data_IF_568576737861
#
_entry.id   IF_568576737861
#
_cell.length_a   1.000
_cell.length_b   1.000
_cell.length_c   1.000
_cell.angle_alpha   90.00
_cell.angle_beta   90.00
_cell.angle_gamma   90.00
#
_symmetry.space_group_name_H-M   'P 1'
#
loop_
_entity.id
_entity.type
_entity.pdbx_description
1 polymer ?
#
# COMPACT_ATOMS: atom_id res chain seq x y z
N UNK A 1 70.65 -17.96 -16.11
CA UNK A 1 69.83 -17.71 -18.23
C UNK A 1 68.64 -19.20 -18.23
N UNK A 2 67.14 -18.60 -18.05
CA UNK A 2 66.48 -19.61 -18.31
C UNK A 2 65.38 -18.83 -18.77
N UNK A 3 64.91 -18.40 -20.06
CA UNK A 3 64.01 -18.16 -20.55
C UNK A 3 62.33 -18.36 -19.79
N UNK A 4 61.57 -17.03 -20.46
CA UNK A 4 60.33 -16.92 -19.55
C UNK A 4 59.19 -18.29 -20.48
N UNK A 5 58.93 -18.56 -19.49
CA UNK A 5 57.30 -19.07 -19.60
C UNK A 5 55.97 -18.68 -20.14
N UNK A 6 56.30 -18.71 -21.23
CA UNK A 6 55.06 -18.02 -22.34
C UNK A 6 53.36 -18.81 -21.71
N UNK A 7 52.71 -18.18 -20.84
CA UNK A 7 51.36 -18.25 -20.24
C UNK A 7 50.21 -18.10 -21.33
N UNK A 8 50.22 -19.58 -22.37
CA UNK A 8 48.79 -19.38 -23.97
C UNK A 8 47.49 -19.16 -23.10
N UNK A 9 47.40 -17.80 -23.67
CA UNK A 9 46.02 -16.96 -23.98
C UNK A 9 44.92 -18.16 -24.42
N UNK A 10 44.25 -18.94 -24.08
CA UNK A 10 42.71 -18.95 -24.63
C UNK A 10 41.79 -18.49 -24.93
N UNK A 11 41.66 -18.59 -26.61
CA UNK A 11 40.26 -17.73 -26.84
C UNK A 11 38.97 -17.53 -25.70
N UNK A 12 37.93 -16.21 -25.98
CA UNK A 12 36.40 -16.47 -25.71
C UNK A 12 36.13 -17.28 -26.40
N UNK A 13 34.37 -18.00 -25.61
CA UNK A 13 33.81 -18.41 -26.57
C UNK A 13 32.82 -17.51 -26.95
N UNK A 14 31.88 -17.27 -27.94
CA UNK A 14 30.94 -16.23 -28.21
C UNK A 14 29.60 -16.71 -27.72
N UNK A 15 28.89 -15.75 -27.03
CA UNK A 15 27.89 -15.64 -27.13
C UNK A 15 26.62 -16.57 -26.71
N UNK A 16 25.76 -16.78 -25.45
CA UNK A 16 24.60 -17.57 -25.13
C UNK A 16 23.73 -16.41 -25.50
N UNK A 17 22.57 -16.25 -26.13
CA UNK A 17 21.90 -15.91 -25.86
C UNK A 17 20.55 -16.16 -24.92
N UNK A 18 20.56 -15.82 -23.95
CA UNK A 18 19.77 -16.35 -22.78
C UNK A 18 18.38 -15.53 -23.00
N UNK A 19 17.49 -16.44 -23.87
CA UNK A 19 15.97 -15.35 -24.13
C UNK A 19 15.41 -15.55 -23.00
N UNK A 20 15.42 -13.84 -22.09
CA UNK A 20 14.81 -13.33 -20.94
C UNK A 20 13.70 -13.53 -21.28
N UNK A 21 12.35 -14.74 -21.14
CA UNK A 21 11.42 -14.75 -21.22
C UNK A 21 10.77 -13.65 -20.08
N UNK A 22 10.28 -12.56 -20.83
CA UNK A 22 9.58 -11.70 -18.92
C UNK A 22 8.55 -11.68 -19.21
N UNK A 23 8.25 -12.44 -18.09
CA UNK A 23 7.25 -12.93 -17.28
C UNK A 23 6.40 -11.90 -17.29
N UNK A 24 5.07 -11.33 -18.29
CA UNK A 24 4.03 -10.15 -17.78
C UNK A 24 3.80 -10.84 -16.41
N UNK A 25 3.68 -10.12 -15.33
CA UNK A 25 3.34 -10.24 -13.96
C UNK A 25 1.51 -9.15 -14.33
N UNK A 26 0.92 -10.68 -14.72
CA UNK A 26 -0.38 -10.79 -14.41
C UNK A 26 -1.04 -10.28 -13.10
N UNK A 27 -1.38 -9.19 -13.13
CA UNK A 27 -1.91 -8.33 -11.44
C UNK A 27 -3.06 -9.56 -11.35
N UNK A 28 -3.08 -9.77 -9.71
CA UNK A 28 -4.18 -10.72 -9.92
C UNK A 28 -5.75 -9.86 -9.86
N UNK A 29 -5.81 -8.71 -10.20
CA UNK A 29 -6.87 -8.01 -10.21
C UNK A 29 -7.65 -8.14 -11.67
N UNK A 30 -6.85 -8.91 -12.28
CA UNK A 30 -6.72 -8.53 -13.85
C UNK A 30 -7.62 -10.12 -14.72
N UNK A 31 -6.86 -11.30 -13.74
CA UNK A 31 -7.46 -12.66 -14.17
C UNK A 31 -8.74 -12.96 -13.56
N UNK A 32 -9.26 -12.04 -12.45
CA UNK A 32 -10.47 -12.17 -11.96
C UNK A 32 -11.68 -11.90 -13.16
N UNK A 33 -11.31 -10.58 -13.63
CA UNK A 33 -12.39 -10.50 -14.89
C UNK A 33 -12.73 -11.03 -15.79
N UNK A 34 -11.64 -12.07 -15.98
CA UNK A 34 -12.45 -12.73 -17.02
C UNK A 34 -12.98 -14.32 -17.09
N UNK A 35 -12.47 -14.27 -15.32
CA UNK A 35 -13.55 -15.65 -14.85
C UNK A 35 -14.95 -15.21 -14.45
N UNK A 36 -14.76 -13.60 -14.14
CA UNK A 36 -16.69 -13.42 -13.34
C UNK A 36 -17.06 -13.26 -14.39
N UNK A 37 -16.80 -12.90 -15.72
CA UNK A 37 -17.42 -12.54 -16.76
C UNK A 37 -18.33 -13.28 -17.28
N UNK A 38 -17.38 -15.02 -17.30
CA UNK A 38 -17.83 -15.90 -17.86
C UNK A 38 -19.12 -16.94 -17.24
N UNK A 39 -18.37 -16.29 -16.15
CA UNK A 39 -19.65 -16.62 -15.17
C UNK A 39 -20.94 -16.71 -14.58
N UNK A 40 -21.12 -15.30 -14.84
CA UNK A 40 -22.38 -14.11 -14.84
C UNK A 40 -22.84 -14.73 -16.19
N UNK A 41 -22.20 -14.77 -16.58
CA UNK A 41 -22.84 -15.19 -18.76
C UNK A 41 -23.41 -16.65 -18.13
N UNK A 42 -22.79 -17.47 -17.66
CA UNK A 42 -23.73 -18.82 -17.10
C UNK A 42 -25.02 -18.78 -16.50
N UNK A 43 -25.03 -17.87 -15.52
CA UNK A 43 -25.61 -18.01 -14.38
C UNK A 43 -27.19 -17.48 -15.09
N UNK A 44 -27.43 -16.83 -16.25
CA UNK A 44 -28.28 -15.53 -16.35
C UNK A 44 -29.22 -16.35 -17.61
N UNK A 45 -28.59 -17.56 -18.83
CA UNK A 45 -29.38 -17.43 -19.91
C UNK A 45 -30.37 -18.87 -19.33
N UNK A 46 -29.92 -20.29 -18.36
CA UNK A 46 -31.08 -21.01 -18.10
C UNK A 46 -32.25 -21.04 -17.21
N UNK A 47 -32.01 -20.15 -16.21
CA UNK A 47 -33.54 -19.76 -15.61
C UNK A 47 -34.04 -18.45 -16.18
N UNK A 48 -33.60 -17.60 -16.97
CA UNK A 48 -34.42 -16.73 -17.77
C UNK A 48 -35.17 -16.77 -18.99
N UNK A 49 -34.17 -18.13 -19.81
CA UNK A 49 -35.07 -18.69 -20.93
C UNK A 49 -36.56 -19.79 -20.08
N UNK A 50 -36.48 -20.41 -19.00
CA UNK A 50 -37.39 -20.84 -18.28
C UNK A 50 -38.43 -20.09 -18.03
N UNK A 51 -37.91 -19.07 -17.36
CA UNK A 51 -39.10 -17.68 -17.03
C UNK A 51 -40.23 -16.95 -18.17
N UNK A 52 -39.26 -16.80 -19.16
CA UNK A 52 -40.06 -16.52 -20.31
C UNK A 52 -40.79 -17.53 -21.56
N UNK A 53 -40.88 -18.81 -20.84
CA UNK A 53 -40.68 -20.23 -21.71
C UNK A 53 -42.75 -19.75 -21.85
N UNK A 54 -43.50 -19.48 -23.04
CA UNK A 54 -44.57 -19.05 -22.99
C UNK A 54 -44.99 -17.78 -23.38
N UNK A 55 -44.16 -16.79 -23.56
CA UNK A 55 -44.39 -15.63 -23.52
C UNK A 55 -44.03 -15.32 -25.40
N UNK A 56 -44.41 -14.36 -25.75
CA UNK A 56 -43.64 -13.79 -27.48
C UNK A 56 -42.57 -13.34 -27.10
N UNK A 57 -41.82 -13.29 -26.08
CA UNK A 57 -40.71 -12.72 -26.14
C UNK A 57 -39.71 -13.30 -26.21
N UNK A 58 -38.64 -13.33 -27.23
CA UNK A 58 -37.64 -14.27 -27.70
C UNK A 58 -36.03 -13.18 -27.18
N UNK A 59 -35.70 -13.70 -26.68
CA UNK A 59 -34.08 -13.54 -26.04
C UNK A 59 -33.27 -13.62 -26.58
N UNK A 60 -33.48 -13.94 -28.06
CA UNK A 60 -32.45 -13.58 -28.88
C UNK A 60 -32.67 -12.40 -29.52
N UNK A 61 -33.46 -11.37 -30.11
CA UNK A 61 -33.32 -10.06 -29.88
C UNK A 61 -32.28 -9.26 -29.72
N UNK A 62 -31.72 -8.69 -30.22
CA UNK A 62 -30.49 -7.96 -29.94
C UNK A 62 -30.54 -6.60 -29.08
N UNK A 63 -31.73 -5.93 -29.30
CA UNK A 63 -32.47 -4.58 -28.67
C UNK A 63 -32.99 -5.13 -26.95
N UNK A 64 -33.34 -6.72 -27.06
CA UNK A 64 -33.89 -7.11 -25.88
C UNK A 64 -32.98 -7.48 -24.53
N UNK A 65 -32.01 -8.07 -25.25
CA UNK A 65 -30.86 -8.56 -24.50
C UNK A 65 -29.67 -7.21 -23.69
N UNK A 66 -30.01 -6.36 -25.06
CA UNK A 66 -29.27 -4.60 -24.42
C UNK A 66 -29.83 -4.11 -23.35
N UNK A 67 -31.43 -3.85 -23.54
CA UNK A 67 -32.11 -3.55 -22.42
C UNK A 67 -31.79 -3.96 -21.25
N UNK A 68 -32.04 -5.43 -21.47
CA UNK A 68 -31.58 -5.95 -19.94
C UNK A 68 -30.51 -6.18 -19.50
N UNK A 69 -29.56 -5.68 -20.44
CA UNK A 69 -27.69 -5.90 -19.67
C UNK A 69 -27.96 -4.42 -18.76
N UNK A 70 -28.22 -3.29 -19.53
CA UNK A 70 -28.46 -1.86 -19.30
C UNK A 70 -29.05 -2.19 -18.12
N UNK A 71 -30.19 -2.51 -17.70
CA UNK A 71 -31.01 -3.00 -16.30
C UNK A 71 -30.35 -3.36 -15.59
N UNK A 72 -29.70 -4.50 -15.81
CA UNK A 72 -28.76 -5.31 -14.89
C UNK A 72 -27.59 -4.22 -14.28
N UNK A 73 -27.12 -4.07 -15.51
CA UNK A 73 -25.61 -2.60 -14.76
C UNK A 73 -26.49 -1.61 -14.24
N UNK A 74 -27.46 -0.91 -14.84
CA UNK A 74 -28.06 0.14 -13.55
C UNK A 74 -28.56 -0.10 -11.90
N UNK A 75 -28.82 -1.76 -11.87
CA UNK A 75 -29.09 -2.15 -10.80
C UNK A 75 -27.90 -2.49 -9.64
N UNK A 76 -26.57 -3.37 -10.50
CA UNK A 76 -25.38 -3.21 -10.25
C UNK A 76 -24.91 -1.60 -9.57
N UNK A 77 -24.92 -0.53 -10.00
CA UNK A 77 -24.22 0.23 -9.85
C UNK A 77 -24.89 0.95 -8.32
N UNK A 78 -26.73 0.61 -8.76
CA UNK A 78 -27.32 1.41 -7.40
C UNK A 78 -26.67 0.66 -6.02
N UNK A 79 -26.65 -1.04 -6.31
CA UNK A 79 -25.94 -1.55 -5.21
C UNK A 79 -24.53 -1.23 -4.66
N UNK A 80 -23.68 -1.21 -5.81
CA UNK A 80 -22.45 -0.75 -5.69
C UNK A 80 -22.57 0.87 -5.25
N UNK A 81 -23.89 1.65 -5.22
CA UNK A 81 -23.25 3.53 -4.77
C UNK A 81 -24.01 3.06 -3.04
N UNK A 82 -24.92 2.13 -2.91
CA UNK A 82 -25.67 2.19 -1.59
C UNK A 82 -24.87 1.25 -0.90
N UNK A 83 -23.54 0.61 -0.95
CA UNK A 83 -22.97 -0.05 -0.60
C UNK A 83 -21.76 0.98 -0.16
N UNK A 84 -21.35 1.46 -0.93
CA UNK A 84 -19.73 2.76 -0.64
C UNK A 84 -21.28 3.47 -0.12
N UNK A 85 -22.17 4.27 0.13
CA UNK A 85 -23.05 4.79 1.39
C UNK A 85 -22.51 4.28 2.75
N UNK A 86 -23.31 3.09 3.37
CA UNK A 86 -23.33 2.29 4.07
C UNK A 86 -21.82 1.79 4.69
N UNK A 87 -20.77 1.64 3.65
CA UNK A 87 -19.50 2.04 3.87
C UNK A 87 -18.98 3.10 4.93
N UNK A 88 -19.20 4.53 4.14
CA UNK A 88 -18.98 5.53 4.66
C UNK A 88 -19.28 5.60 5.62
N UNK A 89 -20.97 5.48 5.95
CA UNK A 89 -21.17 6.25 6.94
C UNK A 89 -20.56 5.06 7.97
N UNK A 90 -20.63 3.84 8.28
CA UNK A 90 -20.29 2.65 9.32
C UNK A 90 -18.77 3.23 9.79
N UNK A 91 -17.73 3.61 8.88
CA UNK A 91 -16.57 4.01 9.09
C UNK A 91 -16.47 5.50 9.35
N UNK A 92 -17.38 6.40 9.28
CA UNK A 92 -17.65 7.63 10.18
C UNK A 92 -17.94 7.54 11.66
N UNK A 93 -18.76 6.89 11.88
CA UNK A 93 -19.42 6.41 13.28
C UNK A 93 -18.42 5.77 14.03
N UNK A 94 -17.51 4.94 13.26
CA UNK A 94 -16.45 4.07 13.98
C UNK A 94 -15.84 5.27 14.38
N UNK A 95 -14.81 6.04 13.08
CA UNK A 95 -13.68 7.18 14.09
C UNK A 95 -14.14 8.38 14.87
N UNK A 96 -15.23 8.51 14.82
CA UNK A 96 -16.19 9.11 15.74
C UNK A 96 -16.19 8.69 17.26
N UNK A 97 -16.85 7.23 16.89
CA UNK A 97 -16.55 6.89 18.22
C UNK A 97 -15.69 6.21 18.83
N UNK A 98 -14.29 6.26 18.14
CA UNK A 98 -13.21 5.76 18.56
C UNK A 98 -12.45 7.24 18.88
N UNK A 99 -12.45 8.54 18.23
CA UNK A 99 -12.17 9.38 18.82
C UNK A 99 -12.38 10.02 19.91
N UNK A 100 -13.94 9.86 20.29
CA UNK A 100 -14.76 9.81 21.41
C UNK A 100 -14.07 8.79 22.38
N UNK A 101 -13.98 8.04 22.67
CA UNK A 101 -13.22 7.09 23.27
C UNK A 101 -11.69 7.44 23.40
N UNK A 102 -10.73 7.96 22.85
CA UNK A 102 -9.85 8.50 22.71
C UNK A 102 -9.31 9.76 23.80
N UNK A 103 -10.82 10.31 23.83
CA UNK A 103 -10.62 11.81 24.34
C UNK A 103 -11.16 11.13 25.75
N UNK A 104 -12.21 9.92 26.14
CA UNK A 104 -12.87 10.08 27.52
C UNK A 104 -11.79 8.92 28.33
N UNK A 105 -11.25 7.87 27.38
CA UNK A 105 -10.89 7.13 28.19
C UNK A 105 -9.43 6.17 26.76
N UNK A 106 -8.49 6.21 26.81
CA UNK A 106 -7.68 6.15 25.88
C UNK A 106 -6.93 4.94 26.73
N UNK A 107 -6.88 4.64 27.31
CA UNK A 107 -6.86 3.13 28.07
C UNK A 107 -7.65 2.06 27.11
N UNK A 108 -9.26 2.09 26.74
CA UNK A 108 -10.24 1.54 26.90
C UNK A 108 -9.61 1.43 25.23
N UNK A 109 -9.66 2.75 24.27
CA UNK A 109 -9.32 2.55 23.01
C UNK A 109 -8.16 1.42 22.47
N UNK A 110 -7.20 1.41 23.32
CA UNK A 110 -6.06 0.79 22.93
C UNK A 110 -6.26 -0.45 23.53
N UNK A 111 -6.89 -0.92 24.43
CA UNK A 111 -7.41 -2.47 24.63
C UNK A 111 -8.05 -2.91 23.32
N UNK A 112 -9.16 -2.16 22.74
CA UNK A 112 -9.88 -2.24 22.09
C UNK A 112 -9.00 -2.51 20.52
N UNK A 113 -8.16 -1.82 20.10
CA UNK A 113 -7.40 -1.89 19.21
C UNK A 113 -6.45 -3.12 19.30
N UNK A 114 -5.93 -3.17 20.37
CA UNK A 114 -5.05 -4.74 20.69
C UNK A 114 -6.29 -5.54 20.09
N UNK A 115 -5.55 -6.50 19.28
CA UNK A 115 -6.56 -7.69 18.43
C UNK A 115 -5.89 -8.73 19.64
N UNK A 116 -6.58 -9.53 20.00
CA UNK A 116 -6.41 -10.57 20.82
C UNK A 116 -5.37 -11.23 20.73
N UNK A 117 -4.40 -11.16 21.79
CA UNK A 117 -2.68 -11.68 21.14
C UNK A 117 -2.74 -13.07 20.54
N UNK A 118 -1.73 -12.49 19.10
CA UNK A 118 -1.24 -13.24 18.76
C UNK A 118 0.34 -12.93 19.19
N UNK A 119 0.10 -12.46 20.29
CA UNK A 119 1.34 -13.09 21.21
C UNK A 119 1.10 -14.02 21.28
N UNK A 120 1.92 -14.98 20.65
CA UNK A 120 1.81 -17.00 21.74
C UNK A 120 2.29 -16.33 22.79
N UNK A 121 2.85 -16.94 23.76
CA UNK A 121 3.39 -17.31 24.89
C UNK A 121 4.58 -17.87 24.77
N UNK A 122 5.40 -16.95 23.78
CA UNK A 122 6.69 -16.86 23.63
C UNK A 122 7.39 -15.78 24.36
N UNK A 123 8.92 -16.62 24.91
CA UNK A 123 9.67 -15.24 25.25
C UNK A 123 9.67 -14.51 23.60
N UNK A 124 10.10 -13.01 24.37
CA UNK A 124 10.69 -12.11 23.07
C UNK A 124 11.16 -12.26 22.37
N UNK A 125 12.16 -11.66 21.35
CA UNK A 125 13.04 -11.94 20.70
C UNK A 125 14.69 -11.33 21.37
N UNK A 126 15.78 -12.21 21.32
CA UNK A 126 17.04 -12.33 22.07
C UNK A 126 17.08 -10.78 22.00
N UNK A 127 17.86 -10.42 22.88
CA UNK A 127 18.59 -8.98 22.98
C UNK A 127 19.57 -8.83 21.37
N UNK A 128 20.23 -10.07 21.51
CA UNK A 128 21.61 -9.96 19.96
C UNK A 128 20.55 -9.78 18.47
N UNK A 129 19.26 -10.81 19.04
CA UNK A 129 18.68 -10.35 17.70
C UNK A 129 18.07 -9.21 17.71
N UNK A 130 17.81 -8.51 18.41
CA UNK A 130 17.11 -7.04 18.09
C UNK A 130 18.43 -6.22 17.41
N UNK A 131 19.17 -6.01 18.60
CA UNK A 131 20.35 -5.70 18.22
C UNK A 131 20.94 -5.87 16.52
N UNK A 132 21.17 -7.08 16.21
CA UNK A 132 21.58 -7.56 14.59
C UNK A 132 20.85 -7.08 13.72
N UNK A 133 19.34 -7.16 14.05
CA UNK A 133 18.19 -6.76 13.08
C UNK A 133 18.65 -5.59 12.64
N UNK A 134 18.71 -4.32 13.63
CA UNK A 134 18.92 -2.73 13.34
C UNK A 134 20.07 -2.57 13.11
N UNK A 135 21.07 -3.11 13.77
CA UNK A 135 22.38 -2.80 13.17
C UNK A 135 22.65 -3.21 11.41
N UNK A 136 21.86 -4.47 11.11
CA UNK A 136 21.99 -5.07 9.68
C UNK A 136 21.18 -3.66 8.77
N UNK A 137 20.37 -3.17 9.33
CA UNK A 137 19.33 -2.55 8.60
C UNK A 137 19.95 -0.83 8.28
N UNK A 138 20.93 -0.64 9.64
CA UNK A 138 21.42 0.58 9.62
C UNK A 138 22.58 0.86 9.20
N UNK A 139 23.61 -0.21 9.70
CA UNK A 139 25.11 -0.25 9.31
C UNK A 139 25.12 -0.72 7.71
N UNK A 140 24.48 -1.10 6.93
CA UNK A 140 24.83 -1.74 5.79
C UNK A 140 24.86 -0.50 4.64
N UNK A 141 25.22 0.46 4.10
CA UNK A 141 25.05 1.32 3.08
C UNK A 141 24.18 0.63 1.55
N UNK A 142 22.30 1.08 1.80
CA UNK A 142 21.93 0.35 0.74
C UNK A 142 21.96 1.99 -0.16
N UNK A 143 22.24 1.37 -1.70
CA UNK A 143 22.13 2.22 -2.66
C UNK A 143 20.76 2.30 -3.15
N UNK A 144 19.84 3.45 -2.73
CA UNK A 144 18.93 3.84 -3.04
C UNK A 144 18.96 3.99 -4.56
N UNK A 145 17.20 3.26 -5.17
CA UNK A 145 17.08 3.83 -6.46
C UNK A 145 16.36 4.82 -6.37
N UNK A 146 16.63 5.84 -6.68
CA UNK A 146 15.04 6.74 -6.80
C UNK A 146 14.43 7.09 -7.19
N UNK A 147 13.19 7.04 -7.06
CA UNK A 147 12.01 6.94 -7.47
C UNK A 147 11.82 8.09 -8.87
N UNK A 148 10.94 7.92 -9.91
CA UNK A 148 10.43 8.70 -11.23
C UNK A 148 9.92 10.72 -10.18
N UNK A 149 8.97 9.87 -8.69
CA UNK A 149 8.48 11.16 -8.22
C UNK A 149 9.84 11.98 -7.73
N UNK A 150 11.07 11.92 -7.54
CA UNK A 150 12.06 12.78 -7.20
C UNK A 150 12.05 13.72 -9.11
N UNK A 151 12.18 13.45 -9.57
CA UNK A 151 12.20 14.52 -10.69
C UNK A 151 11.27 15.01 -10.80
N UNK A 152 9.83 14.78 -10.39
CA UNK A 152 8.61 15.26 -10.35
C UNK A 152 9.09 16.43 -9.36
N UNK A 153 9.21 16.33 -7.85
CA UNK A 153 9.29 16.90 -6.88
C UNK A 153 10.50 18.09 -7.32
N UNK A 154 11.67 17.45 -7.87
CA UNK A 154 12.93 18.30 -7.97
C UNK A 154 12.18 19.63 -9.39
N UNK A 155 11.85 18.87 -10.66
CA UNK A 155 10.82 19.86 -11.63
C UNK A 155 10.14 21.17 -10.93
N UNK A 156 9.04 20.21 -10.05
CA UNK A 156 8.18 21.47 -8.83
C UNK A 156 9.10 22.79 -8.32
N UNK A 157 9.99 21.98 -7.83
CA UNK A 157 10.81 23.26 -6.42
C UNK A 157 11.73 23.54 -7.45
N UNK A 158 11.59 23.73 -9.13
CA UNK A 158 13.21 24.65 -9.80
C UNK A 158 12.74 25.49 -9.72
N UNK A 159 11.55 26.17 -9.61
CA UNK A 159 11.18 27.84 -9.51
C UNK A 159 11.42 28.29 -7.79
N UNK A 160 11.68 27.17 -7.11
CA UNK A 160 11.82 27.70 -5.45
C UNK A 160 13.44 27.89 -5.28
N UNK A 161 13.39 29.40 -4.90
CA UNK A 161 14.51 30.16 -5.14
C UNK A 161 15.47 29.48 -3.98
N UNK A 162 16.62 28.76 -3.79
CA UNK A 162 17.18 28.05 -2.89
C UNK A 162 17.32 29.11 -1.34
N UNK A 163 16.79 28.22 -0.19
CA UNK A 163 17.48 29.00 0.93
C UNK A 163 18.88 29.07 0.91
N UNK A 164 18.91 30.67 1.41
CA UNK A 164 20.41 30.98 1.73
C UNK A 164 21.21 30.02 2.93
N UNK A 165 22.91 29.64 2.91
CA UNK A 165 23.24 28.79 3.29
C UNK A 165 22.74 29.29 4.95
N UNK A 166 22.30 28.45 5.77
CA UNK A 166 22.22 28.83 7.43
C UNK A 166 23.46 28.01 8.54
N UNK A 167 24.02 29.38 8.73
CA UNK A 167 25.34 28.69 9.82
C UNK A 167 24.64 28.99 11.11
N UNK A 168 24.50 27.70 11.59
CA UNK A 168 24.07 27.24 13.17
C UNK A 168 25.28 28.09 14.20
N UNK A 169 25.36 28.84 14.85
CA UNK A 169 26.32 29.11 16.17
C UNK A 169 25.88 28.56 17.40
N UNK A 170 26.55 28.08 17.93
CA UNK A 170 26.38 27.79 19.44
C UNK A 170 25.56 28.81 20.50
N UNK A 171 25.99 30.30 20.09
CA UNK A 171 24.84 30.90 20.55
C UNK A 171 23.28 30.81 20.39
N UNK A 172 23.31 30.72 18.75
CA UNK A 172 21.99 29.79 18.48
C UNK A 172 21.37 29.11 19.11
N UNK A 173 21.77 28.09 19.20
CA UNK A 173 21.61 27.00 20.11
C UNK A 173 21.16 26.75 21.45
N UNK A 174 22.17 27.71 22.27
CA UNK A 174 21.98 28.33 23.72
C UNK A 174 20.28 28.83 23.62
N UNK A 175 20.28 29.98 22.63
CA UNK A 175 19.07 30.89 22.69
C UNK A 175 18.02 29.96 22.49
N UNK A 176 18.07 29.22 21.47
CA UNK A 176 16.61 28.07 21.44
C UNK A 176 16.46 27.50 22.19
N UNK A 177 17.44 26.48 22.51
CA UNK A 177 17.00 26.05 23.95
C UNK A 177 16.95 26.68 25.39
N UNK A 178 17.24 28.06 25.47
CA UNK A 178 16.48 28.74 26.58
C UNK A 178 14.91 29.27 26.53
N UNK A 179 14.81 29.31 25.13
CA UNK A 179 13.35 29.81 24.58
C UNK A 179 12.49 28.60 24.33
N UNK A 180 12.93 27.57 24.28
CA UNK A 180 12.54 26.34 24.55
C UNK A 180 11.52 26.05 25.07
N UNK A 181 10.40 25.90 25.22
CA UNK A 181 9.35 25.26 26.47
C UNK A 181 9.90 24.20 27.38
N UNK A 182 9.69 23.69 27.86
CA UNK A 182 10.02 22.72 28.75
C UNK A 182 9.71 21.04 27.90
N UNK A 183 10.43 20.45 27.72
CA UNK A 183 10.36 19.38 26.65
C UNK A 183 9.14 18.21 27.60
N UNK A 184 8.47 18.59 28.59
CA UNK A 184 7.98 18.18 29.67
C UNK A 184 6.39 18.47 28.99
N UNK A 185 6.30 19.56 28.27
CA UNK A 185 5.00 20.10 27.76
C UNK A 185 4.01 18.90 27.49
N UNK A 186 2.91 18.62 27.84
CA UNK A 186 2.01 17.04 27.47
C UNK A 186 2.05 17.29 25.67
N UNK A 187 1.86 16.63 24.83
CA UNK A 187 1.98 16.54 23.83
C UNK A 187 0.31 16.80 23.62
N UNK A 188 0.02 16.78 22.16
CA UNK A 188 -1.46 17.06 21.48
C UNK A 188 -2.53 16.07 22.24
N UNK A 189 -2.15 14.56 22.70
CA UNK A 189 -2.12 13.74 23.46
C UNK A 189 -2.54 13.93 24.93
N UNK A 190 -2.23 14.61 25.54
CA UNK A 190 -2.14 14.93 26.94
C UNK A 190 -1.28 14.30 27.59
N UNK A 191 -0.42 13.33 27.30
CA UNK A 191 0.89 12.65 27.74
C UNK A 191 2.11 13.17 27.81
N UNK A 192 2.44 13.61 29.23
CA UNK A 192 3.93 13.60 29.69
C UNK A 192 4.55 12.54 29.56
N UNK A 193 5.87 12.96 28.66
CA UNK A 193 6.75 11.59 28.87
C UNK A 193 7.66 11.78 30.28
N UNK A 194 7.43 11.08 31.08
CA UNK A 194 8.16 11.36 32.59
C UNK A 194 8.94 9.94 31.85
N UNK A 195 10.22 10.34 32.36
CA UNK A 195 11.56 9.35 32.61
C UNK A 195 11.47 8.50 33.84
#
# INVERSE_FOLDING_TARGET
MAGPLLHKVTPSQPGGKESRTVSQGSSPYRQTDKLQVGLIDRITCAPLEMAFAGTNISLSQPDITQKLTERMDDLKQKIAAWGKRIRRFSEGSRRFNQNRLFQSDQKRLYKLLERPKVCGAGQGPDQADIIAFWRGLWSEPVNHSEGPWMEVVASQGASVTPMDPITITPEDVAEAVRRAPNWKSPGLDGLLITC
#
